data_IF_663197090112
#
_entry.id   IF_663197090112
#
_cell.length_a   1.000
_cell.length_b   1.000
_cell.length_c   1.000
_cell.angle_alpha   90.00
_cell.angle_beta   90.00
_cell.angle_gamma   90.00
#
_symmetry.space_group_name_H-M   'P 1'
#
loop_
_entity.id
_entity.type
_entity.pdbx_description
1 polymer ?
#
# COMPACT_ATOMS: atom_id res chain seq x y z
N UNK A 1 -7.64 -26.76 -63.65
CA UNK A 1 -8.24 -28.13 -63.23
C UNK A 1 -8.34 -28.71 -61.81
N UNK A 2 -9.61 -28.72 -61.58
CA UNK A 2 -10.50 -29.49 -61.33
C UNK A 2 -9.97 -30.69 -60.42
N UNK A 3 -10.33 -30.95 -59.77
CA UNK A 3 -10.62 -32.11 -58.74
C UNK A 3 -9.62 -32.50 -57.73
N UNK A 4 -10.00 -32.35 -56.24
CA UNK A 4 -10.17 -33.74 -55.38
C UNK A 4 -11.40 -32.78 -54.12
N UNK A 5 -12.44 -32.81 -54.52
CA UNK A 5 -13.51 -32.82 -53.15
C UNK A 5 -13.22 -34.33 -52.79
N UNK A 6 -13.76 -34.80 -51.57
CA UNK A 6 -14.33 -36.00 -51.09
C UNK A 6 -13.32 -37.16 -50.23
N UNK A 7 -14.56 -37.27 -49.49
CA UNK A 7 -13.88 -38.11 -48.08
C UNK A 7 -13.09 -37.39 -46.81
N UNK A 8 -14.43 -37.18 -46.00
CA UNK A 8 -14.05 -37.65 -44.74
C UNK A 8 -15.61 -37.56 -43.87
N UNK A 9 -16.64 -38.29 -44.47
CA UNK A 9 -18.16 -37.98 -43.36
C UNK A 9 -17.68 -39.48 -42.53
N UNK A 10 -17.27 -38.96 -40.75
CA UNK A 10 -17.52 -39.98 -40.13
C UNK A 10 -18.25 -38.99 -38.64
N UNK A 11 -19.53 -39.26 -38.37
CA UNK A 11 -20.21 -38.99 -37.30
C UNK A 11 -19.60 -39.80 -36.29
N UNK A 12 -19.29 -39.33 -35.11
CA UNK A 12 -19.64 -39.31 -33.94
C UNK A 12 -20.11 -38.53 -32.97
N UNK A 13 -21.73 -38.73 -33.01
CA UNK A 13 -22.33 -38.43 -31.79
C UNK A 13 -21.50 -38.64 -30.41
N UNK A 14 -21.08 -37.62 -29.70
CA UNK A 14 -21.06 -37.75 -28.17
C UNK A 14 -21.07 -36.39 -27.89
N UNK A 15 -22.55 -36.91 -27.09
CA UNK A 15 -22.81 -35.66 -25.91
C UNK A 15 -22.26 -35.94 -24.50
N UNK A 16 -21.23 -35.03 -24.59
CA UNK A 16 -20.50 -35.18 -23.35
C UNK A 16 -20.96 -34.02 -22.77
N UNK A 17 -21.60 -34.26 -21.88
CA UNK A 17 -22.14 -33.14 -20.40
C UNK A 17 -21.38 -32.19 -19.89
N UNK A 18 -20.89 -30.86 -21.23
CA UNK A 18 -19.91 -30.24 -20.28
C UNK A 18 -20.66 -29.37 -19.71
N UNK A 19 -20.62 -29.69 -18.12
CA UNK A 19 -20.89 -28.79 -16.80
C UNK A 19 -20.06 -27.65 -17.24
N UNK A 20 -20.26 -26.65 -18.00
CA UNK A 20 -20.25 -25.12 -17.37
C UNK A 20 -19.86 -24.94 -16.00
N UNK A 21 -18.87 -24.89 -15.21
CA UNK A 21 -18.83 -24.48 -14.24
C UNK A 21 -19.00 -23.02 -14.72
N UNK A 22 -20.11 -22.53 -13.67
CA UNK A 22 -19.81 -20.98 -13.89
C UNK A 22 -19.68 -20.65 -12.27
N UNK A 23 -18.30 -20.75 -12.45
CA UNK A 23 -17.83 -19.81 -11.20
C UNK A 23 -17.95 -18.71 -11.18
N UNK A 24 -19.46 -18.36 -10.94
CA UNK A 24 -19.76 -16.73 -10.46
C UNK A 24 -18.34 -16.30 -9.28
N UNK A 25 -17.26 -15.40 -10.17
CA UNK A 25 -16.82 -14.88 -9.94
C UNK A 25 -16.54 -13.78 -8.60
N UNK A 26 -16.73 -13.99 -7.48
CA UNK A 26 -17.13 -13.20 -6.41
C UNK A 26 -16.59 -11.85 -6.93
N UNK A 27 -17.72 -10.69 -6.87
CA UNK A 27 -17.55 -9.54 -7.19
C UNK A 27 -17.36 -9.14 -6.30
N UNK A 28 -15.84 -8.22 -6.15
CA UNK A 28 -15.66 -7.86 -5.08
C UNK A 28 -15.74 -6.16 -5.11
N UNK A 29 -17.02 -5.81 -4.64
CA UNK A 29 -16.95 -4.83 -4.37
C UNK A 29 -16.17 -3.76 -3.79
N UNK A 30 -14.90 -3.69 -3.85
CA UNK A 30 -13.92 -2.09 -3.33
C UNK A 30 -14.86 -0.65 -2.74
N UNK A 31 -14.92 -0.57 -1.54
CA UNK A 31 -15.23 0.86 -1.30
C UNK A 31 -14.29 1.57 -0.36
N UNK A 32 -12.82 1.28 -0.29
CA UNK A 32 -11.88 2.02 0.05
C UNK A 32 -10.28 1.25 -0.16
N UNK A 33 -9.44 2.57 -0.97
CA UNK A 33 -8.65 2.13 -0.82
C UNK A 33 -7.09 2.84 -0.05
N UNK A 34 -6.47 2.17 0.79
CA UNK A 34 -5.42 2.38 1.66
C UNK A 34 -4.42 2.24 0.63
N UNK A 35 -3.46 3.47 0.78
CA UNK A 35 -2.23 3.52 -0.40
C UNK A 35 -1.14 3.42 1.07
N UNK A 36 0.19 3.05 0.42
CA UNK A 36 1.42 3.12 1.13
C UNK A 36 1.65 4.39 0.99
N UNK A 37 2.62 4.82 1.63
CA UNK A 37 3.43 6.34 1.18
C UNK A 37 4.53 6.41 0.03
N UNK A 38 5.80 5.51 0.71
CA UNK A 38 6.90 5.59 -0.19
C UNK A 38 7.09 4.91 -0.83
N UNK A 39 7.72 5.05 -2.36
CA UNK A 39 7.40 4.23 -3.15
C UNK A 39 6.17 3.76 -4.04
N UNK A 40 5.04 4.36 -3.25
CA UNK A 40 3.46 4.00 -3.85
C UNK A 40 3.22 5.18 -4.26
N UNK A 41 2.56 5.99 -3.26
CA UNK A 41 2.26 7.85 -3.64
C UNK A 41 3.70 8.68 -4.17
N UNK A 42 4.51 8.14 -3.74
CA UNK A 42 5.24 8.84 -4.01
C UNK A 42 7.02 7.78 -4.71
N UNK A 43 7.52 8.70 -5.33
CA UNK A 43 8.69 7.77 -6.03
C UNK A 43 9.49 7.04 -5.58
N UNK A 44 9.90 6.08 -5.78
CA UNK A 44 10.96 5.21 -4.99
C UNK A 44 12.07 6.02 -4.57
N UNK A 45 12.98 5.38 -3.69
CA UNK A 45 14.37 5.96 -3.55
C UNK A 45 14.67 7.71 -2.61
N UNK A 46 13.26 8.04 -2.28
CA UNK A 46 14.05 9.32 -1.41
C UNK A 46 14.52 9.22 -0.02
N UNK A 47 14.19 7.65 0.22
CA UNK A 47 14.41 7.39 1.94
C UNK A 47 15.91 5.92 1.63
N UNK A 48 17.12 6.85 2.10
CA UNK A 48 18.02 5.90 2.17
C UNK A 48 17.96 5.24 3.14
N UNK A 49 17.70 3.90 3.04
CA UNK A 49 17.55 3.00 4.36
C UNK A 49 18.97 2.49 4.99
N UNK A 50 19.94 2.56 3.84
CA UNK A 50 21.58 1.87 4.14
C UNK A 50 22.30 3.18 5.17
N UNK A 51 22.11 4.29 4.14
CA UNK A 51 22.34 5.70 5.63
C UNK A 51 21.42 5.68 6.54
N UNK A 52 20.68 5.66 6.85
CA UNK A 52 19.50 5.75 7.99
C UNK A 52 20.43 4.95 8.93
N UNK A 53 19.79 3.54 8.86
CA UNK A 53 20.86 2.02 9.26
C UNK A 53 21.78 2.35 9.95
N UNK A 54 22.58 3.24 8.87
CA UNK A 54 24.28 3.31 9.60
C UNK A 54 24.08 3.95 10.56
N UNK A 55 23.48 5.20 10.40
CA UNK A 55 23.24 6.84 11.45
C UNK A 55 22.93 6.44 12.78
N UNK A 56 21.86 5.26 12.58
CA UNK A 56 20.97 5.05 14.12
C UNK A 56 22.22 4.03 14.77
N UNK A 57 22.85 3.16 14.27
CA UNK A 57 24.07 1.70 14.46
C UNK A 57 22.60 0.68 14.41
N UNK A 58 21.91 0.57 13.12
CA UNK A 58 20.78 -0.33 13.38
C UNK A 58 20.97 -1.04 12.05
N UNK A 59 21.55 -2.79 12.71
CA UNK A 59 22.15 -4.01 11.67
C UNK A 59 21.51 -3.88 10.25
N UNK A 60 22.04 -4.23 8.93
CA UNK A 60 21.46 -4.12 7.72
C UNK A 60 20.07 -5.03 7.80
N UNK A 61 19.82 -6.05 8.31
CA UNK A 61 18.73 -7.10 8.18
C UNK A 61 17.84 -6.51 9.03
N UNK A 62 17.99 -6.07 10.39
CA UNK A 62 16.39 -5.32 10.65
C UNK A 62 15.87 -4.33 10.41
N UNK A 63 14.72 -3.96 10.75
CA UNK A 63 14.08 -3.23 10.12
C UNK A 63 14.03 -1.81 11.47
N UNK A 64 14.38 -0.61 10.96
CA UNK A 64 14.80 0.37 11.39
C UNK A 64 13.91 0.88 13.22
N UNK A 65 12.34 0.80 13.20
CA UNK A 65 11.41 0.80 14.20
C UNK A 65 11.36 -0.05 15.02
N UNK A 66 11.82 -1.37 14.37
CA UNK A 66 11.72 -2.53 15.43
C UNK A 66 13.49 -2.63 15.84
N UNK A 67 14.09 -2.13 15.81
CA UNK A 67 15.32 -2.24 15.67
C UNK A 67 15.49 -1.06 16.78
N UNK A 68 14.76 0.18 17.01
CA UNK A 68 14.73 1.14 17.70
C UNK A 68 14.09 1.13 19.17
N UNK A 69 13.09 -0.22 18.80
CA UNK A 69 12.33 -0.49 20.06
C UNK A 69 13.22 -1.26 20.76
N UNK A 70 14.03 -2.31 20.71
CA UNK A 70 15.06 -2.72 21.21
C UNK A 70 16.08 -2.09 22.21
N UNK A 71 16.72 -0.62 22.08
CA UNK A 71 17.38 -0.03 22.17
C UNK A 71 16.68 0.00 23.74
N UNK A 72 18.07 -0.43 24.84
CA UNK A 72 17.92 -0.13 26.39
C UNK A 72 17.26 1.08 27.09
N UNK A 73 17.66 1.95 26.33
CA UNK A 73 17.03 3.36 27.17
C UNK A 73 16.31 4.40 26.52
N UNK A 74 15.42 5.11 27.21
CA UNK A 74 14.42 5.96 26.32
C UNK A 74 15.16 6.53 25.93
N UNK A 75 16.00 7.58 26.26
CA UNK A 75 16.93 8.49 25.86
C UNK A 75 17.47 8.23 24.56
N UNK A 76 18.26 6.38 24.10
CA UNK A 76 18.74 6.26 23.10
C UNK A 76 17.57 6.17 21.94
N UNK A 77 15.87 5.48 22.58
CA UNK A 77 15.16 5.21 21.75
C UNK A 77 15.03 7.13 21.36
N UNK A 78 14.84 7.77 22.09
CA UNK A 78 14.35 9.35 21.63
C UNK A 78 15.47 9.84 20.63
N UNK A 79 16.72 9.40 21.00
CA UNK A 79 17.75 10.14 19.87
C UNK A 79 17.96 9.30 18.67
N UNK A 80 17.33 7.97 18.69
CA UNK A 80 17.07 7.24 17.26
C UNK A 80 16.02 7.98 16.26
N UNK A 81 14.73 7.84 17.44
CA UNK A 81 13.75 8.43 16.55
C UNK A 81 13.97 9.93 15.90
N UNK A 82 14.51 11.27 16.48
CA UNK A 82 14.60 12.11 15.99
C UNK A 82 15.48 12.12 15.08
N UNK A 83 16.59 11.36 14.63
CA UNK A 83 17.86 10.77 13.63
C UNK A 83 16.71 10.24 12.61
N UNK A 84 15.78 9.28 12.66
CA UNK A 84 15.02 9.00 11.89
C UNK A 84 14.11 10.07 11.10
N UNK A 85 13.20 10.59 12.00
CA UNK A 85 12.73 11.58 11.46
C UNK A 85 13.00 13.04 10.96
N UNK A 86 14.39 12.92 11.06
CA UNK A 86 15.63 14.03 10.10
C UNK A 86 15.70 13.25 9.29
N UNK A 87 16.02 12.52 8.93
CA UNK A 87 15.75 12.08 7.44
C UNK A 87 14.43 11.77 6.82
N UNK A 88 13.59 11.30 7.36
CA UNK A 88 12.21 11.23 6.69
C UNK A 88 12.08 12.79 6.18
N UNK A 89 12.09 13.60 7.09
CA UNK A 89 11.39 15.06 6.91
C UNK A 89 12.44 15.66 5.47
N UNK A 90 13.88 15.39 5.54
CA UNK A 90 14.42 15.58 4.37
C UNK A 90 14.23 15.08 2.97
N UNK A 91 14.04 14.09 3.11
CA UNK A 91 13.45 13.06 1.56
C UNK A 91 12.19 13.77 1.27
N UNK A 92 11.27 13.70 2.37
CA UNK A 92 9.95 14.40 2.04
C UNK A 92 10.04 15.64 1.01
N UNK A 93 10.91 16.65 1.33
CA UNK A 93 11.41 17.86 1.32
C UNK A 93 11.66 17.91 -0.48
N UNK A 94 12.05 16.49 -0.88
CA UNK A 94 12.64 16.16 -2.05
C UNK A 94 12.14 15.12 -2.85
N UNK A 95 11.00 14.92 -2.20
CA UNK A 95 10.22 13.25 -2.90
C UNK A 95 9.35 13.97 -3.87
N UNK A 96 8.95 13.34 -4.73
CA UNK A 96 7.86 13.59 -5.76
C UNK A 96 6.36 12.67 -6.29
N UNK A 97 5.70 13.18 -6.35
CA UNK A 97 4.40 11.81 -6.54
C UNK A 97 4.93 10.65 -7.56
N UNK A 98 4.58 9.75 -7.59
CA UNK A 98 4.68 8.26 -8.64
C UNK A 98 3.27 9.48 -9.82
N UNK A 99 4.06 8.95 -11.19
CA UNK A 99 3.25 9.24 -12.33
C UNK A 99 1.99 8.78 -12.55
N UNK A 100 1.11 9.60 -12.56
CA UNK A 100 -0.53 9.34 -12.81
C UNK A 100 -1.29 9.05 -11.19
N UNK A 101 -0.59 9.37 -9.97
CA UNK A 101 -1.15 9.09 -8.69
C UNK A 101 -2.18 10.28 -8.49
N UNK A 102 -1.73 11.31 -8.92
CA UNK A 102 -2.68 12.58 -8.32
C UNK A 102 -4.54 12.11 -9.45
N UNK A 103 -4.12 11.90 -10.58
CA UNK A 103 -4.95 11.62 -11.57
C UNK A 103 -5.96 10.27 -10.81
N UNK A 104 -5.37 9.24 -10.38
CA UNK A 104 -5.48 8.53 -9.93
C UNK A 104 -6.52 8.81 -8.61
N UNK A 105 -6.14 9.06 -7.82
CA UNK A 105 -6.56 9.98 -6.45
C UNK A 105 -8.17 10.44 -6.56
N UNK A 106 -7.93 11.28 -7.80
CA UNK A 106 -9.42 11.82 -8.29
C UNK A 106 -10.36 11.17 -8.89
N UNK A 107 -9.72 10.13 -9.53
CA UNK A 107 -10.91 8.89 -10.24
C UNK A 107 -11.33 8.14 -9.01
N UNK A 108 -10.50 7.97 -8.03
CA UNK A 108 -11.05 7.03 -7.24
C UNK A 108 -12.18 7.54 -6.20
N UNK A 109 -11.89 9.39 -6.33
CA UNK A 109 -13.08 10.14 -4.93
C UNK A 109 -14.21 10.54 -6.39
N UNK A 110 -13.81 10.22 -7.45
CA UNK A 110 -15.04 10.36 -8.63
C UNK A 110 -16.00 9.69 -8.85
N UNK A 111 -15.34 8.43 -8.25
CA UNK A 111 -16.23 6.62 -8.49
C UNK A 111 -16.73 7.01 -6.64
N UNK A 112 -16.58 7.76 -5.73
CA UNK A 112 -17.26 7.46 -4.61
C UNK A 112 -16.80 6.52 -4.04
N UNK A 113 -15.15 6.01 -4.06
CA UNK A 113 -14.63 5.42 -3.03
C UNK A 113 -13.61 6.24 -1.77
N UNK A 114 -13.57 5.72 -0.77
CA UNK A 114 -12.93 6.24 0.56
C UNK A 114 -11.14 5.86 0.13
N UNK A 115 -10.25 7.13 0.52
CA UNK A 115 -9.24 6.97 0.24
C UNK A 115 -8.44 7.85 1.31
N UNK A 116 -6.97 6.42 1.49
CA UNK A 116 -6.37 6.56 2.83
C UNK A 116 -5.03 6.40 2.62
N UNK A 117 -4.34 6.87 3.41
CA UNK A 117 -2.42 6.74 3.71
C UNK A 117 -2.22 5.35 4.88
N UNK A 118 -1.80 4.44 4.42
CA UNK A 118 -0.90 3.86 5.94
C UNK A 118 0.25 3.67 5.82
N UNK A 119 1.09 3.96 6.90
CA UNK A 119 2.59 4.16 6.10
C UNK A 119 3.42 4.57 7.65
N UNK A 120 4.69 3.69 7.84
CA UNK A 120 5.36 3.70 8.64
C UNK A 120 6.52 5.39 8.69
N UNK A 121 6.25 6.28 8.27
CA UNK A 121 6.67 7.57 8.38
C UNK A 121 5.92 8.21 9.70
N UNK A 122 6.50 9.44 9.94
CA UNK A 122 5.89 10.34 10.79
C UNK A 122 4.78 11.41 9.73
N UNK A 123 3.62 11.46 10.40
CA UNK A 123 2.81 12.63 10.25
C UNK A 123 3.00 13.44 9.62
N UNK A 124 4.01 14.12 10.30
CA UNK A 124 5.19 15.16 9.96
C UNK A 124 5.51 15.04 8.23
N UNK A 125 6.07 14.23 7.79
CA UNK A 125 6.84 13.69 7.09
C UNK A 125 6.04 13.73 6.02
N UNK A 126 4.64 12.62 5.90
CA UNK A 126 3.73 12.57 4.86
C UNK A 126 3.48 14.07 4.74
N UNK A 127 2.65 14.91 5.13
CA UNK A 127 2.63 16.18 4.96
C UNK A 127 3.19 17.29 4.39
N UNK A 128 4.42 17.30 4.54
CA UNK A 128 5.85 17.16 4.32
C UNK A 128 6.15 17.21 2.74
N UNK A 129 5.87 15.86 2.33
CA UNK A 129 5.94 15.23 1.21
C UNK A 129 4.92 15.48 0.04
N UNK A 130 3.46 15.43 0.38
CA UNK A 130 2.27 16.05 -0.15
C UNK A 130 2.36 17.23 -0.57
N UNK A 131 3.40 18.07 0.08
CA UNK A 131 3.45 19.69 -0.13
C UNK A 131 4.26 19.70 -1.73
N UNK A 132 4.24 18.85 -2.24
CA UNK A 132 4.81 18.43 -3.82
C UNK A 132 4.29 18.54 -4.86
N UNK A 133 2.86 17.91 -4.01
CA UNK A 133 1.62 17.16 -5.54
C UNK A 133 1.19 18.38 -5.26
N UNK A 134 0.81 18.32 -6.92
CA UNK A 134 -0.13 20.11 -7.15
C UNK A 134 -1.46 19.84 -7.05
N UNK A 135 -1.85 19.36 -7.35
CA UNK A 135 -3.42 18.97 -7.27
C UNK A 135 -3.90 17.92 -6.07
N UNK A 136 -3.24 17.35 -5.59
CA UNK A 136 -3.62 16.57 -4.34
C UNK A 136 -2.91 16.92 -2.89
N UNK A 137 -4.79 16.89 -2.23
CA UNK A 137 -4.08 17.46 -0.78
C UNK A 137 -4.12 16.39 0.18
N UNK A 138 -3.42 16.82 1.76
CA UNK A 138 -3.77 16.27 2.51
C UNK A 138 -5.07 15.44 3.08
N UNK A 139 -6.05 16.44 2.92
CA UNK A 139 -7.57 16.70 2.83
C UNK A 139 -7.80 15.24 2.00
N UNK A 140 -7.33 14.89 0.85
CA UNK A 140 -7.78 13.91 0.18
C UNK A 140 -7.79 12.36 0.76
N UNK A 141 -7.24 12.36 2.11
CA UNK A 141 -6.99 11.18 2.22
C UNK A 141 -7.50 11.69 4.35
N UNK A 142 -8.55 10.16 4.30
CA UNK A 142 -9.29 9.95 5.00
C UNK A 142 -9.52 8.75 5.34
N UNK A 143 -8.87 8.03 6.19
CA UNK A 143 -7.62 7.95 7.21
C UNK A 143 -5.90 8.29 6.71
N UNK A 144 -5.61 8.61 7.62
CA UNK A 144 -3.74 8.91 7.59
C UNK A 144 -3.44 8.10 8.89
N UNK A 145 -3.24 6.62 8.46
CA UNK A 145 -2.86 6.18 9.44
C UNK A 145 -0.85 6.11 9.70
N UNK A 146 -0.52 7.03 10.52
CA UNK A 146 1.07 6.88 10.15
C UNK A 146 1.47 6.43 11.03
N UNK A 147 3.30 6.52 11.72
CA UNK A 147 4.19 5.92 13.00
C UNK A 147 3.04 6.61 14.43
N UNK A 148 2.97 7.77 14.17
CA UNK A 148 2.16 8.61 15.03
C UNK A 148 1.01 8.11 15.78
N UNK A 149 0.29 7.65 15.01
CA UNK A 149 -1.34 6.49 15.46
C UNK A 149 -0.54 5.37 16.05
N UNK A 150 -1.70 5.41 17.26
CA UNK A 150 -1.48 4.75 18.75
C UNK A 150 -2.08 3.65 18.21
N UNK A 151 -1.42 2.49 16.78
CA UNK A 151 -1.41 1.48 17.02
C UNK A 151 -0.13 0.85 16.36
N UNK A 152 0.05 -0.75 15.92
CA UNK A 152 1.26 -1.71 15.87
C UNK A 152 1.59 -0.89 13.91
N UNK A 153 2.85 -0.45 14.21
CA UNK A 153 2.64 -0.61 12.69
C UNK A 153 2.99 -1.69 11.59
N UNK A 154 2.91 -1.73 10.32
CA UNK A 154 2.86 -2.66 9.77
C UNK A 154 4.49 -3.32 9.54
N UNK A 155 4.26 -4.46 9.97
CA UNK A 155 3.20 -5.68 9.04
C UNK A 155 1.91 -5.99 10.04
N UNK A 156 1.81 -5.44 11.49
CA UNK A 156 0.39 -6.04 11.55
C UNK A 156 -0.87 -5.04 11.11
N UNK A 157 -1.83 -5.82 11.09
CA UNK A 157 -3.73 -5.32 10.72
C UNK A 157 -3.70 -4.46 11.57
N UNK A 158 -3.66 -4.14 12.90
CA UNK A 158 -4.25 -2.68 13.51
C UNK A 158 -4.42 -1.56 12.48
N UNK A 159 -3.48 -1.32 11.85
CA UNK A 159 -3.72 0.01 10.70
C UNK A 159 -4.83 0.11 10.04
N UNK A 160 -4.69 -0.96 9.22
CA UNK A 160 -5.47 -1.43 8.55
C UNK A 160 -7.32 -1.52 9.01
N UNK A 161 -7.19 -2.40 10.23
CA UNK A 161 -8.65 -2.24 10.96
C UNK A 161 -8.78 -1.23 11.47
N UNK A 162 -7.99 -0.39 11.95
CA UNK A 162 -8.41 1.15 12.08
C UNK A 162 -9.36 1.98 11.08
N UNK A 163 -8.13 2.04 10.04
CA UNK A 163 -8.66 2.70 9.10
C UNK A 163 -10.03 1.84 8.48
N UNK A 164 -10.21 0.61 7.93
CA UNK A 164 -11.83 0.34 8.04
C UNK A 164 -13.22 0.79 9.02
N UNK A 165 -13.19 0.77 10.35
CA UNK A 165 -13.57 1.50 11.35
C UNK A 165 -13.64 2.74 10.94
N UNK A 166 -12.80 4.08 10.81
CA UNK A 166 -12.67 4.91 10.69
C UNK A 166 -13.73 5.52 9.52
N UNK A 167 -13.34 4.61 8.11
CA UNK A 167 -14.13 4.63 6.97
C UNK A 167 -16.13 4.05 6.63
N UNK A 168 -15.72 3.36 7.93
CA UNK A 168 -16.95 2.52 8.05
C UNK A 168 -17.54 1.57 6.91
N UNK A 169 -15.95 1.08 6.24
CA UNK A 169 -16.13 -0.12 5.75
C UNK A 169 -15.66 -1.37 6.28
N UNK A 170 -16.37 -2.44 5.41
CA UNK A 170 -15.32 -3.86 5.71
C UNK A 170 -14.39 -4.12 5.31
N UNK A 171 -13.52 -4.75 5.80
CA UNK A 171 -12.13 -4.94 5.57
C UNK A 171 -11.99 -5.54 4.41
N UNK A 172 -12.91 -6.85 4.21
CA UNK A 172 -12.73 -7.20 2.71
C UNK A 172 -13.30 -6.23 1.42
N UNK A 173 -13.90 -5.09 1.99
CA UNK A 173 -14.21 -4.31 0.52
C UNK A 173 -12.83 -3.31 0.95
N UNK A 174 -11.90 -3.48 1.02
CA UNK A 174 -10.79 -2.54 1.16
C UNK A 174 -9.72 -3.11 0.07
N UNK A 175 -9.23 -2.62 -0.75
CA UNK A 175 -7.86 -2.80 -1.36
C UNK A 175 -6.64 -1.79 -0.33
N UNK A 176 -5.74 -2.51 -0.03
CA UNK A 176 -4.54 -2.36 0.41
C UNK A 176 -3.26 -2.10 -1.27
N UNK A 177 -2.83 -1.08 -1.16
CA UNK A 177 -1.83 -0.16 -2.10
C UNK A 177 -0.23 -0.23 -2.18
N UNK A 178 0.36 -1.15 -2.05
CA UNK A 178 2.04 -0.79 -1.40
C UNK A 178 2.98 -1.55 -2.30
N UNK A 179 4.34 -1.37 -2.01
CA UNK A 179 5.38 -1.53 -2.88
C UNK A 179 6.29 -2.34 -1.80
N UNK A 180 6.53 -2.54 -0.47
CA UNK A 180 6.93 -3.40 0.47
C UNK A 180 6.30 -4.76 0.89
N UNK A 181 6.87 -5.62 1.24
CA UNK A 181 6.09 -6.91 2.12
C UNK A 181 5.52 -6.39 2.74
N UNK A 182 5.29 -5.62 3.69
CA UNK A 182 5.02 -5.07 4.84
C UNK A 182 3.43 -5.11 4.74
N UNK A 183 3.39 -4.49 3.17
CA UNK A 183 2.01 -4.01 3.25
C UNK A 183 1.37 -5.24 2.74
N UNK A 184 1.84 -6.14 2.34
CA UNK A 184 1.15 -7.51 2.09
C UNK A 184 0.90 -8.61 3.10
N UNK A 185 1.79 -8.67 3.86
CA UNK A 185 1.46 -9.25 5.28
C UNK A 185 0.50 -8.40 6.18
N UNK A 186 0.77 -7.03 6.29
CA UNK A 186 -0.38 -6.39 6.72
C UNK A 186 -1.61 -6.36 5.95
N UNK A 187 -2.48 -6.66 4.83
CA UNK A 187 -3.40 -6.97 4.07
C UNK A 187 -3.79 -7.95 4.38
N UNK A 188 -2.95 -9.19 4.37
CA UNK A 188 -2.96 -10.75 4.81
C UNK A 188 -3.79 -11.19 6.25
N UNK A 189 -3.38 -10.45 7.07
CA UNK A 189 -3.69 -10.33 8.59
C UNK A 189 -4.93 -9.71 8.56
N UNK A 190 -4.99 -8.58 8.28
CA UNK A 190 -6.34 -8.39 8.32
C UNK A 190 -7.83 -8.50 7.94
N UNK A 191 -7.63 -9.81 7.12
CA UNK A 191 -8.68 -10.50 5.65
C UNK A 191 -8.74 -10.15 4.86
#
# INVERSE_FOLDING_TARGET
>A
PRALRSLYHHKHSQAGDQKRYDMKRPTFHIKAVLFDFDGTLTQPGALNFSKIKHAIGCPPDQAVLEFIETLETQGQRKKAMAMLNAFEIKAASNSKPNPGVEELIYDLHAKGLCVGIISRNSLQSIKRALENFENVLISDFNPIISRDTPVKPKPSADGILLAAREMNVDVQQMLVVGDFIFDIQAGREAG
#
